data_IF_352259514891
#
_entry.id   IF_352259514891
#
_cell.length_a   1.000
_cell.length_b   1.000
_cell.length_c   1.000
_cell.angle_alpha   90.00
_cell.angle_beta   90.00
_cell.angle_gamma   90.00
#
_symmetry.space_group_name_H-M   'P 1'
#
loop_
_entity.id
_entity.type
_entity.pdbx_description
1 polymer ?
#
# COMPACT_ATOMS: atom_id res chain seq x y z
N UNK A 1 34.19 -66.45 -0.42
CA UNK A 1 33.12 -65.90 0.64
C UNK A 1 33.05 -64.30 0.95
N UNK A 2 31.70 -64.37 0.98
CA UNK A 2 30.57 -63.27 1.36
C UNK A 2 30.99 -61.74 1.17
N UNK A 3 30.79 -61.30 -0.20
CA UNK A 3 30.31 -59.70 0.13
C UNK A 3 29.02 -59.58 1.19
N UNK A 4 29.33 -59.01 2.11
CA UNK A 4 27.94 -58.37 3.06
C UNK A 4 28.49 -57.00 3.54
N UNK A 5 28.81 -55.99 2.29
CA UNK A 5 29.21 -54.51 3.41
C UNK A 5 28.74 -53.64 2.49
N UNK A 6 28.09 -53.25 1.52
CA UNK A 6 27.69 -52.24 0.84
C UNK A 6 26.03 -51.81 1.15
N UNK A 7 25.66 -52.90 2.04
CA UNK A 7 23.75 -52.42 2.37
C UNK A 7 23.56 -51.64 3.64
N UNK A 8 24.56 -51.22 4.51
CA UNK A 8 24.35 -50.70 5.56
C UNK A 8 24.62 -49.10 5.79
N UNK A 9 25.57 -48.86 4.62
CA UNK A 9 25.58 -47.29 4.31
C UNK A 9 24.59 -46.56 3.36
N UNK A 10 23.93 -47.15 2.90
CA UNK A 10 22.97 -46.44 2.18
C UNK A 10 21.53 -46.57 3.38
N UNK A 11 21.41 -47.10 4.29
CA UNK A 11 20.07 -46.97 5.33
C UNK A 11 20.76 -45.86 6.15
N UNK A 12 22.12 -45.06 6.54
CA UNK A 12 22.32 -44.23 7.36
C UNK A 12 22.35 -42.90 6.52
N UNK A 13 22.14 -43.01 5.21
CA UNK A 13 21.90 -41.36 4.54
C UNK A 13 20.98 -41.32 3.85
N UNK A 14 19.90 -42.16 3.90
CA UNK A 14 18.58 -41.59 3.92
C UNK A 14 17.47 -41.22 5.33
N UNK A 15 17.79 -41.84 6.64
CA UNK A 15 17.73 -41.61 7.79
C UNK A 15 17.66 -40.01 8.27
N UNK A 16 18.98 -38.95 7.53
CA UNK A 16 19.25 -37.47 7.55
C UNK A 16 18.62 -36.79 6.80
N UNK A 17 17.76 -37.42 5.71
CA UNK A 17 17.02 -36.37 4.61
C UNK A 17 15.50 -36.40 5.21
N UNK A 18 15.48 -37.39 6.20
CA UNK A 18 13.80 -37.05 6.66
C UNK A 18 13.35 -35.85 7.46
N UNK A 19 14.06 -35.01 7.93
CA UNK A 19 13.30 -33.86 8.80
C UNK A 19 13.05 -32.67 8.04
N UNK A 20 13.82 -32.94 6.66
CA UNK A 20 13.86 -31.31 6.18
C UNK A 20 12.74 -31.08 5.00
N UNK A 21 12.16 -32.82 4.34
CA UNK A 21 10.73 -32.73 3.97
C UNK A 21 9.76 -32.38 4.83
N UNK A 22 9.68 -32.45 5.97
CA UNK A 22 8.69 -32.36 7.46
C UNK A 22 8.57 -31.15 8.10
N UNK A 23 9.39 -30.21 7.47
CA UNK A 23 8.64 -28.64 8.00
C UNK A 23 6.99 -28.20 7.33
N UNK A 24 5.84 -28.35 8.37
CA UNK A 24 5.13 -28.15 7.86
C UNK A 24 4.92 -26.42 7.92
N UNK A 25 4.16 -26.09 6.65
CA UNK A 25 4.56 -24.57 6.60
C UNK A 25 3.96 -24.11 7.77
N UNK A 26 4.05 -23.02 8.55
CA UNK A 26 3.62 -22.74 9.53
C UNK A 26 2.55 -21.81 9.45
N UNK A 27 1.41 -22.81 10.45
CA UNK A 27 0.58 -22.43 10.74
C UNK A 27 -0.03 -21.06 10.17
N UNK A 28 -1.03 -20.52 9.51
CA UNK A 28 -1.63 -19.15 9.62
C UNK A 28 -2.70 -19.11 11.06
N UNK A 29 -2.04 -18.28 11.88
CA UNK A 29 -2.75 -17.76 13.31
C UNK A 29 -3.58 -17.00 13.43
N UNK A 30 -4.86 -17.49 12.99
CA UNK A 30 -6.27 -16.45 12.91
C UNK A 30 -6.14 -15.10 14.27
N UNK A 31 -5.65 -15.85 15.37
CA UNK A 31 -5.98 -14.87 16.27
C UNK A 31 -4.71 -14.08 16.36
N UNK A 32 -3.21 -13.83 15.87
CA UNK A 32 -2.64 -13.54 15.92
C UNK A 32 -3.12 -11.97 14.69
N UNK A 33 -3.63 -12.83 13.61
CA UNK A 33 -3.78 -11.36 12.46
C UNK A 33 -4.78 -11.14 13.46
N UNK A 34 -6.08 -11.32 13.76
CA UNK A 34 -6.65 -9.99 14.66
C UNK A 34 -6.58 -9.79 15.23
N UNK A 35 -5.32 -9.99 16.27
CA UNK A 35 -4.72 -8.94 17.17
C UNK A 35 -4.10 -7.34 16.59
N UNK A 36 -3.34 -8.16 15.71
CA UNK A 36 -2.21 -6.89 14.58
C UNK A 36 -3.46 -6.27 14.16
N UNK A 37 -5.06 -6.49 13.40
CA UNK A 37 -5.77 -5.51 13.48
C UNK A 37 -6.32 -4.56 14.24
N UNK A 38 -6.30 -5.67 15.37
CA UNK A 38 -6.68 -4.54 17.06
C UNK A 38 -6.14 -3.65 16.97
N UNK A 39 -4.56 -3.79 17.02
CA UNK A 39 -3.99 -2.67 17.53
C UNK A 39 -3.63 -1.60 16.42
N UNK A 40 -3.18 -2.15 15.25
CA UNK A 40 -3.95 -1.11 14.36
C UNK A 40 -4.65 -0.09 14.04
N UNK A 41 -5.50 -0.75 14.25
CA UNK A 41 -7.16 0.26 14.38
C UNK A 41 -7.44 0.66 15.83
N UNK A 42 -6.57 1.04 16.40
CA UNK A 42 -6.57 0.90 17.60
C UNK A 42 -6.32 3.02 17.59
N UNK A 43 -7.21 3.43 18.57
CA UNK A 43 -7.89 4.84 19.05
C UNK A 43 -6.17 5.39 19.03
N UNK A 44 -5.47 4.21 19.65
CA UNK A 44 -3.59 4.96 19.89
C UNK A 44 -2.99 4.85 18.28
N UNK A 45 -3.30 4.92 17.53
CA UNK A 45 -2.73 4.56 16.12
C UNK A 45 -3.62 6.68 15.22
N UNK A 46 -4.40 6.44 15.63
CA UNK A 46 -4.92 8.16 15.30
C UNK A 46 -5.70 7.95 14.04
N UNK A 47 -5.45 6.86 13.33
CA UNK A 47 -5.72 6.10 11.88
C UNK A 47 -4.00 6.29 11.20
N UNK A 48 -3.49 6.12 9.91
CA UNK A 48 -2.83 5.59 9.43
C UNK A 48 -2.40 6.48 7.96
N UNK A 49 -2.50 7.43 7.50
CA UNK A 49 -2.47 8.61 6.59
C UNK A 49 -1.35 8.61 6.55
N UNK A 50 -0.52 8.99 5.09
CA UNK A 50 0.97 9.08 5.11
C UNK A 50 1.08 10.75 5.80
N UNK A 51 2.58 10.96 6.29
CA UNK A 51 2.94 12.17 6.78
C UNK A 51 2.01 12.70 8.40
N UNK A 52 1.36 11.10 8.59
CA UNK A 52 0.66 11.42 10.31
C UNK A 52 1.49 10.68 11.25
N UNK A 53 1.20 11.65 12.10
CA UNK A 53 1.60 10.67 13.59
C UNK A 53 1.06 8.91 14.03
N UNK A 54 0.33 8.79 12.94
CA UNK A 54 -0.51 7.06 12.59
C UNK A 54 0.85 6.30 12.03
N UNK A 55 1.54 7.05 11.18
CA UNK A 55 2.26 6.61 10.14
C UNK A 55 3.56 5.81 10.47
N UNK A 56 3.92 7.22 11.88
CA UNK A 56 5.08 6.82 12.51
C UNK A 56 4.96 5.71 13.50
N UNK A 57 4.02 5.47 14.72
CA UNK A 57 3.76 4.57 15.01
C UNK A 57 3.23 3.35 14.23
N UNK A 58 2.66 3.41 12.93
CA UNK A 58 2.70 2.37 12.08
C UNK A 58 3.61 1.37 11.93
N UNK A 59 4.70 1.68 11.39
CA UNK A 59 6.02 1.86 10.68
C UNK A 59 6.90 1.39 11.56
N UNK A 60 7.03 1.57 12.71
CA UNK A 60 7.62 1.57 14.39
C UNK A 60 6.99 0.24 14.45
N UNK A 61 5.92 -0.22 14.98
CA UNK A 61 5.21 -1.35 14.90
C UNK A 61 5.22 -2.42 14.09
N UNK A 62 5.05 -2.19 12.51
CA UNK A 62 5.40 -3.11 11.63
C UNK A 62 7.05 -3.67 11.62
N UNK A 63 7.96 -2.52 11.61
CA UNK A 63 9.83 -2.66 12.37
C UNK A 63 9.45 -4.09 12.95
N UNK A 64 9.00 -3.85 13.95
CA UNK A 64 9.09 -4.74 15.27
C UNK A 64 8.22 -5.87 14.95
N UNK A 65 7.03 -6.25 14.46
CA UNK A 65 6.78 -7.68 14.18
C UNK A 65 7.89 -8.57 13.06
N UNK A 66 8.60 -7.74 11.99
CA UNK A 66 9.28 -8.28 11.48
C UNK A 66 10.27 -8.85 11.63
N UNK A 67 11.09 -7.92 12.91
CA UNK A 67 12.47 -8.41 13.79
C UNK A 67 11.93 -10.14 14.99
N UNK A 68 10.74 -9.37 15.25
CA UNK A 68 10.09 -10.51 15.92
C UNK A 68 10.12 -12.01 15.18
N UNK A 69 9.54 -11.68 13.55
CA UNK A 69 9.29 -13.28 12.93
C UNK A 69 10.95 -12.95 12.10
N UNK A 70 12.28 -12.76 12.46
CA UNK A 70 13.21 -12.71 12.29
C UNK A 70 13.40 -12.46 10.38
N UNK A 71 12.87 -11.77 10.34
CA UNK A 71 13.43 -11.23 9.14
C UNK A 71 14.10 -9.87 9.18
N UNK A 72 14.72 -9.85 8.05
CA UNK A 72 15.98 -8.95 7.99
C UNK A 72 15.76 -7.55 7.30
N UNK A 73 15.80 -6.53 7.09
CA UNK A 73 16.01 -5.01 6.83
C UNK A 73 16.34 -5.59 4.90
N UNK A 74 14.95 -5.04 3.96
CA UNK A 74 15.59 -4.90 2.69
C UNK A 74 15.82 -4.09 1.37
N UNK A 75 15.87 -2.77 2.75
CA UNK A 75 15.70 -1.38 2.35
C UNK A 75 17.29 -0.93 2.28
N UNK A 76 17.19 0.36 1.67
CA UNK A 76 18.67 0.68 1.82
C UNK A 76 19.86 0.31 2.84
N UNK A 77 20.58 0.27 3.05
CA UNK A 77 21.78 -0.43 4.14
C UNK A 77 21.15 -1.30 4.89
N UNK A 78 20.28 -2.65 4.15
CA UNK A 78 19.43 -3.34 5.17
C UNK A 78 18.60 -2.62 5.99
N UNK A 79 18.16 -1.14 6.06
CA UNK A 79 17.16 -0.85 6.63
C UNK A 79 15.59 -1.85 6.31
N UNK A 80 14.49 -1.66 7.74
CA UNK A 80 13.49 -2.11 6.94
C UNK A 80 12.10 -1.24 7.01
N UNK A 81 12.86 -0.06 6.73
CA UNK A 81 12.06 1.02 5.89
C UNK A 81 12.55 1.78 4.55
N UNK A 82 11.95 1.47 3.55
CA UNK A 82 12.20 2.70 2.56
C UNK A 82 11.26 4.18 2.42
N UNK A 83 11.74 5.07 2.15
CA UNK A 83 11.13 6.54 2.11
C UNK A 83 10.61 6.40 0.86
N UNK A 84 9.72 6.78 0.75
CA UNK A 84 8.61 7.80 -0.59
C UNK A 84 8.51 9.02 -0.77
N UNK A 85 8.89 9.69 -1.36
CA UNK A 85 8.28 10.84 -1.46
C UNK A 85 7.23 11.14 -2.20
N UNK A 86 6.34 11.83 -1.28
CA UNK A 86 4.66 11.95 -1.74
C UNK A 86 4.77 13.34 -1.75
N UNK A 87 4.11 13.83 -3.15
CA UNK A 87 3.34 15.20 -3.05
C UNK A 87 2.38 15.11 -2.43
N UNK A 88 1.26 16.29 -1.86
CA UNK A 88 0.35 16.59 -1.13
C UNK A 88 -0.47 17.71 -1.68
N UNK A 89 -1.31 17.37 -2.74
CA UNK A 89 -2.24 18.84 -3.05
C UNK A 89 -3.46 18.98 -1.96
N UNK A 90 -3.42 20.35 -1.62
CA UNK A 90 -4.68 20.38 -0.67
C UNK A 90 -5.59 21.34 -1.02
N UNK A 91 -6.72 21.50 -1.34
CA UNK A 91 -7.46 22.44 -1.75
C UNK A 91 -8.55 22.72 -0.75
N UNK A 92 -8.22 23.86 0.09
CA UNK A 92 -9.22 24.17 1.26
C UNK A 92 -9.83 25.73 0.59
N UNK A 93 -10.89 25.74 1.65
CA UNK A 93 -12.22 27.20 1.53
C UNK A 93 -13.12 27.14 0.13
N UNK A 94 -13.78 27.81 0.32
CA UNK A 94 -14.59 27.94 -1.16
C UNK A 94 -14.47 27.93 -2.17
N UNK A 95 -14.93 27.15 -3.20
CA UNK A 95 -14.58 27.79 -4.70
C UNK A 95 -16.31 27.82 -5.50
N UNK A 96 -16.11 28.88 -6.44
CA UNK A 96 -16.79 28.99 -6.88
C UNK A 96 -16.60 28.32 -8.37
N UNK A 97 -17.48 27.14 -8.73
CA UNK A 97 -17.44 26.75 -9.88
C UNK A 97 -18.62 27.24 -10.90
N UNK A 98 -18.44 27.24 -11.93
CA UNK A 98 -19.86 27.63 -12.51
C UNK A 98 -19.61 27.53 -14.51
N UNK A 99 -20.32 26.80 -14.61
CA UNK A 99 -20.45 26.64 -16.24
C UNK A 99 -21.80 27.14 -16.92
N UNK A 100 -20.98 28.04 -17.88
CA UNK A 100 -22.92 28.89 -18.90
C UNK A 100 -23.08 28.12 -20.04
N UNK A 101 -24.01 27.65 -19.98
CA UNK A 101 -24.46 26.82 -21.31
C UNK A 101 -26.21 27.06 -21.79
N UNK A 102 -25.75 27.52 -22.85
CA UNK A 102 -27.07 27.76 -23.83
C UNK A 102 -28.08 29.15 -22.72
N UNK A 103 -27.27 29.88 -22.50
CA UNK A 103 -27.66 31.60 -21.77
C UNK A 103 -28.20 31.18 -20.13
N UNK A 104 -27.80 29.76 -19.87
CA UNK A 104 -28.12 29.53 -18.25
C UNK A 104 -26.52 29.25 -17.60
N UNK A 105 -26.54 30.09 -16.07
CA UNK A 105 -25.82 29.54 -15.20
C UNK A 105 -26.10 27.75 -14.59
N UNK A 106 -25.23 27.47 -14.86
CA UNK A 106 -25.50 26.36 -13.61
C UNK A 106 -24.33 26.65 -12.67
N UNK A 107 -24.70 26.66 -11.06
CA UNK A 107 -23.46 26.34 -10.27
C UNK A 107 -23.11 25.15 -10.04
N UNK A 108 -22.17 24.69 -9.70
CA UNK A 108 -21.67 23.34 -9.25
C UNK A 108 -20.78 22.90 -8.17
N UNK A 109 -20.96 22.37 -7.68
CA UNK A 109 -20.47 21.66 -6.01
C UNK A 109 -19.40 21.02 -6.58
N UNK A 110 -18.10 21.27 -5.66
CA UNK A 110 -17.01 20.40 -5.71
C UNK A 110 -17.54 19.07 -4.87
N UNK A 111 -17.15 18.17 -5.49
CA UNK A 111 -17.26 16.84 -5.18
C UNK A 111 -18.66 16.21 -5.74
N UNK A 112 -19.68 16.41 -5.20
CA UNK A 112 -20.75 16.12 -5.90
C UNK A 112 -20.70 16.39 -7.25
N UNK A 113 -20.52 17.55 -8.00
CA UNK A 113 -20.97 17.68 -9.36
C UNK A 113 -20.09 17.61 -10.34
N UNK A 114 -18.97 17.76 -9.41
CA UNK A 114 -17.52 17.81 -10.24
C UNK A 114 -16.04 18.00 -9.37
N UNK A 115 -15.09 17.36 -9.94
CA UNK A 115 -13.88 17.32 -9.21
C UNK A 115 -12.95 17.99 -10.33
N UNK A 116 -12.68 18.93 -9.26
CA UNK A 116 -11.28 19.74 -9.92
C UNK A 116 -10.15 19.92 -9.12
N UNK A 117 -9.07 19.57 -9.91
CA UNK A 117 -7.52 19.31 -9.01
C UNK A 117 -6.72 20.18 -9.90
N UNK A 118 -5.19 20.19 -9.59
CA UNK A 118 -4.38 20.89 -10.45
C UNK A 118 -3.18 20.23 -9.50
N UNK A 119 -1.62 19.93 -10.32
CA UNK A 119 -0.73 19.95 -9.82
C UNK A 119 0.04 21.12 -9.37
N UNK A 120 -0.30 22.26 -10.14
CA UNK A 120 0.88 23.37 -10.03
C UNK A 120 0.67 23.62 -8.72
N UNK A 121 2.14 24.43 -8.33
CA UNK A 121 2.80 24.72 -6.71
C UNK A 121 2.25 26.17 -6.35
N UNK A 122 0.86 26.47 -6.59
CA UNK A 122 0.31 27.82 -6.61
C UNK A 122 -0.80 27.69 -5.76
N UNK A 123 -1.21 28.80 -4.70
CA UNK A 123 -2.11 28.84 -3.90
C UNK A 123 -3.67 29.16 -4.42
N UNK A 124 -3.95 29.65 -5.69
CA UNK A 124 -5.15 30.49 -6.64
C UNK A 124 -4.72 30.04 -7.83
N UNK A 125 -5.85 29.39 -8.61
CA UNK A 125 -6.04 29.12 -9.89
C UNK A 125 -7.19 29.98 -9.99
N UNK A 126 -7.42 30.74 -11.11
CA UNK A 126 -8.53 30.93 -11.86
C UNK A 126 -8.63 30.91 -13.11
N UNK A 127 -9.94 30.62 -13.48
CA UNK A 127 -10.13 29.82 -15.05
C UNK A 127 -11.40 30.34 -15.46
N UNK A 128 -11.32 31.80 -16.54
CA UNK A 128 -12.25 32.44 -17.23
C UNK A 128 -12.47 31.99 -18.64
N UNK A 129 -13.88 32.10 -19.04
CA UNK A 129 -14.62 31.64 -19.94
C UNK A 129 -13.80 30.92 -20.64
N UNK A 130 -13.19 29.89 -20.08
CA UNK A 130 -12.57 28.12 -20.77
C UNK A 130 -13.69 28.10 -21.58
N UNK A 131 -13.33 27.44 -23.32
CA UNK A 131 -14.56 26.42 -23.70
C UNK A 131 -14.48 24.82 -22.90
N UNK A 132 -15.61 24.04 -22.63
CA UNK A 132 -15.66 22.62 -22.20
C UNK A 132 -16.22 21.96 -22.97
N UNK A 133 -14.97 21.02 -23.31
CA UNK A 133 -15.33 19.91 -24.64
C UNK A 133 -15.74 18.49 -23.99
N UNK A 134 -16.85 17.72 -24.52
CA UNK A 134 -16.91 16.48 -24.24
C UNK A 134 -16.17 15.70 -24.87
N UNK A 135 -15.47 14.63 -24.28
CA UNK A 135 -14.55 14.03 -25.17
C UNK A 135 -14.65 12.17 -24.53
N UNK A 136 -15.67 11.85 -24.13
CA UNK A 136 -16.51 10.98 -23.89
C UNK A 136 -15.44 10.47 -22.71
N UNK A 137 -15.03 8.73 -22.91
CA UNK A 137 -14.41 7.94 -21.42
C UNK A 137 -13.14 8.65 -21.17
N UNK A 138 -12.57 9.43 -22.08
CA UNK A 138 -11.12 10.08 -21.68
C UNK A 138 -9.98 9.08 -21.80
N UNK A 139 -10.18 7.82 -22.23
CA UNK A 139 -9.33 7.28 -22.59
C UNK A 139 -8.89 6.37 -24.05
N UNK A 140 -7.92 5.90 -24.71
CA UNK A 140 -8.03 5.34 -25.77
C UNK A 140 -7.34 3.48 -24.82
N UNK A 141 -8.09 2.53 -25.79
CA UNK A 141 -7.42 1.39 -25.24
C UNK A 141 -7.47 0.56 -26.40
N UNK A 142 -6.51 0.56 -27.21
CA UNK A 142 -5.81 0.13 -28.30
C UNK A 142 -6.48 -1.56 -28.16
N UNK A 143 -5.71 -2.05 -27.27
CA UNK A 143 -6.30 -3.34 -27.37
C UNK A 143 -7.39 -4.01 -27.14
N UNK A 144 -8.03 -4.28 -28.36
CA UNK A 144 -9.28 -5.17 -28.88
C UNK A 144 -8.47 -6.08 -29.82
#
# INVERSE_FOLDING_TARGET
MRHALPAVSALALMMACAPALAQQAPAIDAERMNQAVRVLASDEFEGRAPASPGEEKTVAWLVEQFRAAGAQGGGPDGAFVQVAHLSRTRQDGPAVVAAHVGGRTLDLQRGPDVLVSSDRPVNHITVTDAPVVFVGYGATAPER
#
